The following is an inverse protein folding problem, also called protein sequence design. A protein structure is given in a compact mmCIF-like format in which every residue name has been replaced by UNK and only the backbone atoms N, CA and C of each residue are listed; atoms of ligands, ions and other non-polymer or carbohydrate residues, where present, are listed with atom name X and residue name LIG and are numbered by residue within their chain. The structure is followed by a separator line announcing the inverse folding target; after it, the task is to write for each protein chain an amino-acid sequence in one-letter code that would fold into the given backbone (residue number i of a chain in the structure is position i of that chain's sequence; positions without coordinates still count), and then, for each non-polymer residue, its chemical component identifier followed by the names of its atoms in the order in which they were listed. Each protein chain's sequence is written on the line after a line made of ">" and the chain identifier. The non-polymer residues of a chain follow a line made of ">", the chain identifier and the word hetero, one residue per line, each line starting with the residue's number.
data_IF_897513483622
#
_entry.id   IF_897513483622
#
_cell.length_a   1.000
_cell.length_b   1.000
_cell.length_c   1.000
_cell.angle_alpha   90.00
_cell.angle_beta   90.00
_cell.angle_gamma   90.00
#
_symmetry.space_group_name_H-M   'P 1'
#
loop_
_entity.id
_entity.type
_entity.pdbx_description
1 polymer ?
#
# COMPACT_ATOMS: atom_id res chain seq x y z
N UNK A 1 -4.67 -0.67 -9.20
CA UNK A 1 -3.50 -0.47 -8.54
C UNK A 1 -4.05 -1.51 -7.79
N UNK A 2 -2.45 -2.15 -7.06
CA UNK A 2 -2.05 -3.29 -6.11
C UNK A 2 -1.78 -2.80 -5.21
N UNK A 3 -1.55 -3.72 -3.67
CA UNK A 3 -1.37 -3.45 -2.85
C UNK A 3 0.25 -3.49 -2.97
N UNK A 4 0.74 -2.57 -1.94
CA UNK A 4 2.19 -2.58 -1.96
C UNK A 4 2.82 -3.71 -1.11
N UNK A 5 1.74 -4.54 0.04
CA UNK A 5 2.01 -5.43 1.02
C UNK A 5 1.77 -7.08 0.15
N UNK A 6 0.75 -7.23 -0.13
CA UNK A 6 0.52 -8.66 -0.38
C UNK A 6 -0.32 -8.79 -2.15
N UNK A 7 -0.20 -7.17 -3.06
CA UNK A 7 0.50 -7.67 -4.22
C UNK A 7 -1.19 -7.90 -5.27
N UNK A 8 -2.37 -7.44 -4.07
CA UNK A 8 -3.90 -7.80 -3.97
C UNK A 8 -4.53 -6.91 -4.89
N UNK A 9 -5.03 -7.25 -6.42
CA UNK A 9 -5.02 -6.19 -7.17
C UNK A 9 -6.95 -5.53 -5.89
N UNK A 10 -6.58 -3.90 -5.82
CA UNK A 10 -7.56 -3.37 -5.29
C UNK A 10 -8.52 -2.18 -6.29
N UNK A 11 -9.55 -2.17 -5.70
CA UNK A 11 -10.48 -0.86 -6.51
C UNK A 11 -10.03 0.41 -5.32
N UNK A 12 -9.76 1.64 -5.98
CA UNK A 12 -9.23 2.48 -5.55
C UNK A 12 -10.55 3.37 -4.24
N UNK A 13 -12.02 3.00 -4.84
CA UNK A 13 -12.85 3.13 -4.29
C UNK A 13 -13.43 1.99 -3.43
N UNK A 14 -12.93 0.98 -3.51
CA UNK A 14 -13.06 0.03 -2.47
C UNK A 14 -12.07 -0.23 -1.09
N UNK A 15 -10.89 0.59 -1.43
CA UNK A 15 -9.72 0.52 -0.19
C UNK A 15 -10.04 0.72 0.87
N UNK A 16 -9.47 -0.16 1.58
CA UNK A 16 -9.67 -0.24 3.37
C UNK A 16 -8.82 0.88 3.59
N UNK A 17 -7.67 0.88 3.38
CA UNK A 17 -6.51 2.49 3.75
C UNK A 17 -6.18 3.03 2.60
N UNK A 18 -5.36 4.09 2.70
CA UNK A 18 -5.25 5.05 2.02
C UNK A 18 -4.11 5.80 2.71
N UNK A 19 -3.46 5.50 2.52
CA UNK A 19 -1.64 6.06 3.30
C UNK A 19 -0.76 6.89 2.17
N UNK A 20 -1.14 8.08 2.59
CA UNK A 20 0.11 9.25 2.38
C UNK A 20 1.39 8.87 2.25
N UNK A 21 2.28 8.25 1.52
CA UNK A 21 4.10 8.74 2.04
C UNK A 21 4.61 9.57 0.77
N UNK A 22 5.89 9.87 1.11
CA UNK A 22 5.95 11.20 0.23
C UNK A 22 5.19 11.78 -1.04
N UNK A 23 5.51 11.82 -1.60
CA UNK A 23 4.61 12.28 -2.97
C UNK A 23 3.41 11.19 -3.46
N UNK A 24 3.04 10.21 -3.02
CA UNK A 24 2.37 9.18 -3.89
C UNK A 24 1.44 8.92 -2.43
N UNK A 25 0.11 7.99 -3.22
CA UNK A 25 -0.82 7.88 -1.95
C UNK A 25 -0.67 6.05 -2.42
N UNK A 26 -0.67 5.32 -1.23
CA UNK A 26 -1.23 3.90 -1.14
C UNK A 26 -1.93 3.51 -0.75
N UNK A 27 -2.67 2.32 -1.47
CA UNK A 27 -3.95 1.67 -0.81
C UNK A 27 -3.89 0.29 -0.31
N UNK A 28 -4.24 0.23 0.86
CA UNK A 28 -4.31 -1.15 1.19
C UNK A 28 -5.39 -2.18 1.49
N UNK A 29 -5.37 -3.31 1.51
CA UNK A 29 -6.61 -3.63 1.02
C UNK A 29 -7.11 -4.31 2.44
N UNK A 30 -6.33 -4.54 3.44
CA UNK A 30 -7.15 -4.68 5.16
C UNK A 30 -6.09 -3.75 6.04
N UNK A 31 -6.67 -4.11 7.54
CA UNK A 31 -5.68 -3.72 8.36
C UNK A 31 -4.35 -4.37 8.51
N UNK A 32 -4.10 -5.65 8.56
CA UNK A 32 -3.10 -6.38 8.23
C UNK A 32 -2.22 -5.66 7.47
N UNK A 33 -2.66 -5.43 5.76
CA UNK A 33 -1.59 -4.74 5.37
C UNK A 33 -1.22 -3.24 5.52
N UNK A 34 -2.22 -2.51 6.09
CA UNK A 34 -1.89 -1.00 6.43
C UNK A 34 -0.92 -1.19 7.50
N UNK A 35 -0.86 -2.20 9.25
CA UNK A 35 -0.12 -2.52 10.05
C UNK A 35 1.60 -2.58 9.31
N UNK A 36 1.45 -3.45 8.70
CA UNK A 36 2.56 -4.15 7.86
C UNK A 36 3.81 -2.89 6.59
N UNK A 37 2.71 -2.23 6.07
CA UNK A 37 3.10 -1.08 5.18
C UNK A 37 3.66 -0.13 6.38
N UNK A 38 2.97 0.41 7.43
CA UNK A 38 3.81 1.91 8.55
C UNK A 38 4.63 1.10 8.86
N UNK A 39 4.60 0.24 9.81
CA UNK A 39 5.83 -0.27 10.19
C UNK A 39 6.97 -0.17 9.22
N UNK A 40 7.28 -0.40 7.91
CA UNK A 40 8.34 -0.11 7.15
C UNK A 40 7.79 -0.19 5.65
N UNK A 41 7.46 1.30 5.53
CA UNK A 41 6.47 1.44 3.97
C UNK A 41 7.86 1.31 3.15
N UNK A 42 9.19 1.61 3.48
CA UNK A 42 10.23 1.43 2.58
C UNK A 42 10.36 0.21 1.77
N UNK A 43 10.53 -0.53 2.86
CA UNK A 43 10.46 -2.22 2.00
C UNK A 43 9.17 -2.38 0.78
N UNK A 44 7.88 -1.61 1.05
CA UNK A 44 7.27 -1.52 -0.13
C UNK A 44 6.82 -1.20 -1.35
N UNK A 45 7.72 0.18 -0.66
CA UNK A 45 7.66 1.38 -1.66
C UNK A 45 8.82 0.78 -2.87
N UNK A 46 10.07 0.23 -2.46
CA UNK A 46 10.76 0.35 -2.92
C UNK A 46 11.29 -0.60 -4.56
N UNK A 47 9.93 -1.30 -4.76
CA UNK A 47 9.55 -2.45 -5.30
C UNK A 47 8.78 -1.86 -7.05
N UNK A 48 8.28 -0.75 -6.74
CA UNK A 48 7.57 0.13 -8.04
C UNK A 48 9.13 0.65 -8.76
N UNK A 49 9.95 1.14 -8.78
CA UNK A 49 10.92 1.73 -9.40
C UNK A 49 12.16 0.84 -10.23
N UNK A 50 11.07 0.30 -11.24
CA UNK A 50 12.14 -0.64 -12.43
C UNK A 50 11.69 -0.56 -13.43
#
# INVERSE_FOLDING_TARGET
>A
MRDPVCGRKINPNKAYAKIKYGKETYYLCCPLCQSEFEKDPKKFINNIIK
#
